data_IF_421816062784
#
_entry.id   IF_421816062784
#
_cell.length_a   1.000
_cell.length_b   1.000
_cell.length_c   1.000
_cell.angle_alpha   90.00
_cell.angle_beta   90.00
_cell.angle_gamma   90.00
#
_symmetry.space_group_name_H-M   'P 1'
#
loop_
_entity.id
_entity.type
_entity.pdbx_description
1 polymer ?
#
# COMPACT_ATOMS: atom_id res chain seq x y z
N UNK A 1 14.66 -24.11 -26.00
CA UNK A 1 13.54 -23.08 -27.21
C UNK A 1 14.00 -22.01 -28.19
N UNK A 2 13.61 -20.92 -27.10
CA UNK A 2 14.05 -19.62 -27.69
C UNK A 2 15.32 -19.46 -28.94
N UNK A 3 16.13 -20.33 -28.55
CA UNK A 3 17.67 -20.15 -29.56
C UNK A 3 17.00 -21.27 -30.68
N UNK A 4 16.52 -22.06 -30.69
CA UNK A 4 16.73 -22.74 -32.10
C UNK A 4 15.39 -22.30 -32.88
N UNK A 5 14.54 -21.59 -32.17
CA UNK A 5 13.53 -21.04 -33.29
C UNK A 5 14.33 -19.35 -33.78
N UNK A 6 15.02 -18.90 -33.05
CA UNK A 6 15.87 -17.75 -33.43
C UNK A 6 16.87 -17.77 -34.64
N UNK A 7 17.05 -19.35 -34.67
CA UNK A 7 17.93 -19.49 -35.85
C UNK A 7 17.04 -19.78 -36.87
N UNK A 8 15.81 -20.00 -37.41
CA UNK A 8 15.03 -20.72 -38.30
C UNK A 8 14.67 -19.16 -39.40
N UNK A 9 15.54 -18.33 -39.32
CA UNK A 9 15.24 -16.91 -40.33
C UNK A 9 14.76 -15.85 -40.34
N UNK A 10 14.90 -14.79 -41.02
CA UNK A 10 14.66 -13.23 -40.44
C UNK A 10 13.50 -12.83 -40.07
N UNK A 11 12.39 -13.50 -40.72
CA UNK A 11 10.59 -13.69 -39.83
C UNK A 11 10.46 -14.11 -38.98
N UNK A 12 11.00 -15.07 -38.25
CA UNK A 12 11.25 -15.82 -36.78
C UNK A 12 11.85 -14.65 -35.94
N UNK A 13 13.12 -14.28 -36.28
CA UNK A 13 13.80 -13.49 -35.65
C UNK A 13 12.84 -11.83 -35.18
N UNK A 14 12.04 -11.01 -36.36
CA UNK A 14 11.08 -10.51 -36.23
C UNK A 14 10.03 -10.87 -35.53
N UNK A 15 9.25 -12.30 -35.75
CA UNK A 15 8.34 -12.42 -34.46
C UNK A 15 8.42 -12.76 -32.82
N UNK A 16 9.86 -12.89 -32.86
CA UNK A 16 10.17 -13.38 -31.74
C UNK A 16 10.38 -11.43 -30.80
N UNK A 17 11.17 -10.96 -31.60
CA UNK A 17 11.28 -9.51 -31.30
C UNK A 17 10.02 -8.57 -30.97
N UNK A 18 8.84 -8.77 -31.61
CA UNK A 18 7.67 -8.30 -31.58
C UNK A 18 6.70 -8.83 -30.96
N UNK A 19 6.77 -10.43 -30.43
CA UNK A 19 6.08 -10.93 -29.04
C UNK A 19 7.07 -10.25 -27.85
N UNK A 20 8.31 -10.28 -27.69
CA UNK A 20 9.30 -10.11 -26.79
C UNK A 20 8.58 -8.85 -26.14
N UNK A 21 8.81 -7.33 -27.23
CA UNK A 21 8.23 -6.36 -27.24
C UNK A 21 6.40 -5.97 -26.71
N UNK A 22 5.65 -7.15 -27.20
CA UNK A 22 4.36 -7.23 -26.50
C UNK A 22 4.12 -7.91 -24.84
N UNK A 23 5.09 -8.35 -24.94
CA UNK A 23 5.49 -9.20 -23.57
C UNK A 23 5.82 -8.01 -22.44
N UNK A 24 6.97 -7.34 -23.04
CA UNK A 24 7.53 -6.01 -22.23
C UNK A 24 5.94 -4.72 -21.83
N UNK A 25 5.45 -4.69 -23.04
CA UNK A 25 4.70 -3.68 -22.79
C UNK A 25 3.34 -4.55 -21.82
N UNK A 26 2.99 -5.45 -21.60
CA UNK A 26 2.04 -6.25 -20.97
C UNK A 26 2.66 -6.52 -19.80
N UNK A 27 3.76 -6.57 -18.87
CA UNK A 27 4.95 -6.85 -17.90
C UNK A 27 4.90 -5.11 -17.32
N UNK A 28 4.69 -4.18 -18.56
CA UNK A 28 4.95 -2.59 -18.01
C UNK A 28 3.25 -2.58 -17.25
N UNK A 29 2.12 -2.60 -18.18
CA UNK A 29 1.06 -2.58 -18.30
C UNK A 29 0.32 -2.87 -17.02
N UNK A 30 0.44 -4.20 -16.49
CA UNK A 30 -0.12 -4.79 -15.57
C UNK A 30 0.66 -4.91 -14.39
N UNK A 31 1.33 -3.87 -14.68
CA UNK A 31 2.27 -3.78 -12.78
C UNK A 31 1.45 -3.64 -11.55
N UNK A 32 0.39 -2.86 -11.82
CA UNK A 32 -0.91 -3.29 -10.59
C UNK A 32 -0.90 -4.55 -10.11
N UNK A 33 -1.12 -5.02 -11.16
CA UNK A 33 -1.89 -6.69 -10.50
C UNK A 33 -0.76 -7.55 -10.23
N UNK A 34 0.96 -7.38 -10.15
CA UNK A 34 1.77 -8.35 -10.14
C UNK A 34 2.52 -7.66 -8.77
N UNK A 35 2.14 -6.25 -8.51
CA UNK A 35 2.88 -5.79 -7.42
C UNK A 35 2.78 -6.46 -5.96
N UNK A 36 1.11 -7.24 -5.96
CA UNK A 36 1.28 -7.69 -4.66
C UNK A 36 1.95 -8.93 -4.40
N UNK A 37 2.17 -9.50 -5.39
CA UNK A 37 2.84 -10.68 -5.31
C UNK A 37 4.49 -10.55 -5.32
N UNK A 38 4.97 -9.40 -6.02
CA UNK A 38 6.38 -8.93 -6.16
C UNK A 38 6.79 -8.30 -4.01
N UNK A 39 5.50 -8.04 -3.84
CA UNK A 39 5.48 -7.44 -1.94
C UNK A 39 5.39 -8.64 -1.36
N UNK A 40 4.77 -9.68 -1.69
CA UNK A 40 4.69 -11.25 -1.25
C UNK A 40 5.96 -12.06 -0.81
N UNK A 41 6.51 -11.73 -2.34
CA UNK A 41 7.43 -12.20 -2.37
C UNK A 41 9.10 -11.60 -1.40
N UNK A 42 9.07 -9.81 -1.51
CA UNK A 42 9.65 -9.49 -0.76
C UNK A 42 9.30 -9.51 0.41
N UNK A 43 8.04 -9.94 1.40
CA UNK A 43 7.93 -9.86 2.74
C UNK A 43 8.36 -11.49 3.02
N UNK A 44 8.32 -12.51 2.97
CA UNK A 44 8.96 -13.92 2.83
C UNK A 44 9.84 -13.92 1.90
N UNK A 45 10.59 -13.43 1.62
CA UNK A 45 11.59 -13.69 0.54
C UNK A 45 12.36 -15.02 1.53
N UNK A 46 12.94 -14.37 2.44
CA UNK A 46 14.06 -15.19 3.24
C UNK A 46 13.20 -16.93 3.58
N UNK A 47 12.55 -16.80 4.42
CA UNK A 47 11.82 -18.18 4.79
C UNK A 47 11.32 -18.81 2.97
N UNK A 48 11.39 -18.12 2.12
CA UNK A 48 10.84 -18.74 0.81
C UNK A 48 12.19 -18.94 0.42
N UNK A 49 13.60 -18.62 0.25
CA UNK A 49 14.65 -19.22 0.30
C UNK A 49 15.02 -20.41 0.79
N UNK A 50 15.11 -20.38 2.25
CA UNK A 50 15.11 -21.13 2.96
C UNK A 50 14.25 -22.35 3.10
N UNK A 51 13.50 -22.56 2.98
CA UNK A 51 12.23 -23.19 2.22
C UNK A 51 12.78 -24.30 0.84
N UNK A 52 12.92 -23.49 0.23
CA UNK A 52 13.25 -23.70 -1.09
C UNK A 52 14.90 -24.69 -1.46
N UNK A 53 15.50 -23.86 -0.23
CA UNK A 53 16.96 -24.69 -0.36
C UNK A 53 16.49 -25.85 0.53
N UNK A 54 16.16 -25.98 1.78
CA UNK A 54 15.99 -27.46 2.22
C UNK A 54 15.49 -28.51 1.23
N UNK A 55 14.15 -28.30 0.84
CA UNK A 55 13.31 -28.58 -0.51
C UNK A 55 14.48 -29.38 -1.13
N UNK A 56 15.11 -28.68 -1.89
CA UNK A 56 15.81 -29.52 -3.48
C UNK A 56 16.92 -29.81 -2.68
N UNK A 57 17.37 -29.71 -1.47
CA UNK A 57 18.43 -30.30 -0.85
C UNK A 57 18.10 -31.91 -0.47
N UNK A 58 16.85 -31.96 -0.06
CA UNK A 58 16.49 -33.19 0.99
C UNK A 58 15.59 -33.94 -0.56
N UNK A 59 15.17 -33.45 -1.73
CA UNK A 59 14.78 -33.83 -2.59
C UNK A 59 15.88 -34.44 -3.32
N UNK A 60 16.85 -33.93 -3.29
CA UNK A 60 18.21 -34.39 -4.32
C UNK A 60 18.55 -35.35 -3.39
N UNK A 61 19.08 -35.11 -1.72
CA UNK A 61 19.12 -36.48 -1.27
C UNK A 61 18.74 -38.04 -1.41
N UNK A 62 17.21 -37.25 -1.25
CA UNK A 62 16.40 -38.52 -1.45
C UNK A 62 16.06 -39.25 -2.94
N UNK A 63 16.56 -38.62 -4.46
CA UNK A 63 16.53 -39.13 -5.01
C UNK A 63 18.09 -40.26 -5.17
N UNK A 64 19.02 -39.45 -4.96
CA UNK A 64 20.46 -40.26 -4.48
C UNK A 64 20.52 -41.51 -3.38
N UNK A 65 19.37 -41.76 -2.74
CA UNK A 65 19.64 -42.59 -1.62
C UNK A 65 19.03 -44.40 -2.61
N UNK A 66 20.01 -45.23 -2.12
CA UNK A 66 19.12 -46.37 -2.93
C UNK A 66 18.14 -47.35 -1.87
N UNK A 67 18.73 -47.23 -0.50
CA UNK A 67 17.47 -47.85 0.50
C UNK A 67 16.25 -47.44 0.85
N UNK A 68 15.46 -47.96 0.63
CA UNK A 68 14.00 -47.38 0.97
C UNK A 68 13.83 -46.84 2.27
N UNK A 69 14.53 -47.61 3.62
CA UNK A 69 14.27 -47.18 4.86
C UNK A 69 14.99 -45.86 4.79
N UNK A 70 16.17 -45.29 4.20
CA UNK A 70 16.77 -43.88 4.28
C UNK A 70 16.07 -43.19 3.40
N UNK A 71 15.22 -43.42 2.64
CA UNK A 71 14.29 -42.82 1.81
C UNK A 71 13.01 -42.33 2.57
N UNK A 72 12.56 -43.10 3.14
CA UNK A 72 11.27 -42.52 4.16
C UNK A 72 11.63 -41.97 5.09
N UNK A 73 13.04 -41.83 6.06
CA UNK A 73 13.78 -41.10 6.95
C UNK A 73 13.60 -39.27 6.34
N UNK A 74 14.34 -39.53 5.10
CA UNK A 74 14.21 -38.15 4.49
C UNK A 74 12.90 -36.94 3.98
N UNK A 75 11.88 -37.99 3.71
CA UNK A 75 10.73 -37.54 4.19
C UNK A 75 10.16 -37.41 5.05
N UNK A 76 10.04 -38.57 6.12
CA UNK A 76 9.89 -37.69 7.50
C UNK A 76 10.50 -36.14 8.22
N UNK A 77 11.95 -35.96 8.00
CA UNK A 77 12.44 -35.02 8.44
C UNK A 77 12.11 -33.78 7.53
N UNK A 78 11.77 -34.35 6.15
CA UNK A 78 11.06 -33.33 5.57
C UNK A 78 9.57 -32.06 6.14
N UNK A 79 8.98 -33.65 6.43
CA UNK A 79 7.56 -33.39 7.20
C UNK A 79 8.18 -32.89 8.41
N UNK A 80 8.33 -33.19 9.14
CA UNK A 80 8.78 -32.32 10.63
C UNK A 80 9.49 -31.27 10.52
N UNK A 81 10.34 -30.92 9.22
CA UNK A 81 10.89 -29.51 9.34
C UNK A 81 9.61 -28.65 8.96
N UNK A 82 9.08 -28.94 7.88
CA UNK A 82 8.02 -28.24 7.46
C UNK A 82 6.80 -27.73 8.39
N UNK A 83 6.80 -28.70 9.33
CA UNK A 83 5.36 -28.89 10.44
C UNK A 83 6.25 -28.19 11.26
N UNK A 84 7.21 -27.96 11.76
CA UNK A 84 7.75 -27.10 13.16
C UNK A 84 7.65 -25.51 12.50
N UNK A 85 8.13 -25.35 10.70
CA UNK A 85 8.51 -23.99 10.51
C UNK A 85 6.72 -23.24 10.38
N UNK A 86 6.02 -24.59 9.97
CA UNK A 86 4.75 -24.29 10.08
C UNK A 86 4.30 -23.34 11.39
N UNK A 87 3.99 -24.47 12.40
CA UNK A 87 3.75 -24.29 13.93
C UNK A 87 4.09 -23.25 14.52
N UNK A 88 5.81 -23.24 14.20
CA UNK A 88 6.58 -22.10 14.76
C UNK A 88 6.21 -20.34 14.45
N UNK A 89 6.44 -20.48 12.82
CA UNK A 89 6.34 -19.47 12.05
C UNK A 89 4.82 -18.53 12.22
N UNK A 90 3.56 -19.70 12.18
CA UNK A 90 2.52 -18.80 11.78
C UNK A 90 1.96 -19.01 12.63
N UNK A 91 1.13 -20.05 13.37
CA UNK A 91 0.52 -21.02 14.61
C UNK A 91 0.79 -19.84 15.70
N UNK A 92 2.25 -20.11 16.27
CA UNK A 92 2.35 -18.98 17.33
C UNK A 92 3.28 -17.50 17.10
N UNK A 93 2.32 -17.06 15.66
CA UNK A 93 3.38 -15.86 15.00
C UNK A 93 4.57 -15.22 15.19
N UNK A 94 5.43 -16.24 15.71
CA UNK A 94 7.20 -15.89 15.73
C UNK A 94 7.61 -15.17 14.46
N UNK A 95 6.81 -14.99 12.99
CA UNK A 95 7.21 -14.30 12.51
C UNK A 95 6.94 -12.90 12.39
N UNK A 96 5.89 -12.53 12.70
CA UNK A 96 4.87 -11.12 13.28
C UNK A 96 5.71 -11.03 14.47
N UNK A 97 5.74 -11.60 15.33
CA UNK A 97 6.75 -10.96 16.90
C UNK A 97 8.06 -10.40 16.06
N UNK A 98 8.77 -10.84 15.04
CA UNK A 98 10.23 -10.61 14.97
C UNK A 98 10.19 -9.66 13.94
N UNK A 99 9.17 -9.58 12.95
CA UNK A 99 8.75 -8.27 12.52
C UNK A 99 8.80 -6.85 13.40
N UNK A 100 7.66 -7.40 14.51
CA UNK A 100 7.63 -6.24 15.22
C UNK A 100 8.64 -5.53 16.98
N UNK A 101 9.64 -6.66 16.61
CA UNK A 101 11.00 -6.88 17.36
C UNK A 101 11.59 -5.93 16.24
N UNK A 102 11.75 -6.09 15.00
CA UNK A 102 13.20 -5.34 14.08
C UNK A 102 12.41 -4.04 14.25
N UNK A 103 11.17 -3.48 14.31
CA UNK A 103 10.20 -2.33 14.31
C UNK A 103 11.12 -1.74 15.12
N UNK A 104 10.68 -2.09 16.76
CA UNK A 104 11.21 -1.67 17.55
C UNK A 104 12.57 -1.64 18.04
N UNK A 105 13.52 -2.11 17.03
CA UNK A 105 15.42 -1.85 17.16
C UNK A 105 15.28 -1.02 16.04
N UNK A 106 14.39 -0.71 15.20
CA UNK A 106 15.08 0.78 14.33
C UNK A 106 14.24 1.66 14.56
N UNK A 107 13.29 1.68 15.95
CA UNK A 107 12.80 3.40 15.97
C UNK A 107 13.89 4.07 16.80
N UNK A 108 13.76 5.08 16.57
CA UNK A 108 14.79 6.27 16.99
C UNK A 108 14.25 6.77 18.64
N UNK A 109 14.61 6.27 19.40
CA UNK A 109 13.99 6.45 20.83
C UNK A 109 14.98 7.42 21.84
N UNK A 110 14.11 8.41 21.65
CA UNK A 110 14.28 9.62 22.47
C UNK A 110 13.76 9.71 24.12
N UNK A 111 14.51 10.18 25.45
CA UNK A 111 13.61 10.14 26.54
C UNK A 111 13.25 11.76 25.99
N UNK A 112 11.63 11.61 26.34
CA UNK A 112 10.97 13.32 26.62
C UNK A 112 10.89 13.11 28.31
N UNK A 113 11.21 14.49 28.66
CA UNK A 113 10.92 15.36 29.48
C UNK A 113 9.18 15.66 29.84
N UNK A 114 8.41 15.83 28.92
CA UNK A 114 7.20 16.55 28.90
C UNK A 114 6.24 16.04 28.05
N UNK A 115 5.28 14.91 28.00
CA UNK A 115 4.51 14.49 27.34
C UNK A 115 4.13 15.34 25.86
N UNK A 116 4.60 15.09 25.14
CA UNK A 116 3.91 16.42 23.87
C UNK A 116 2.54 16.55 23.98
N UNK A 117 1.95 17.78 23.61
CA UNK A 117 0.79 17.85 23.22
C UNK A 117 0.32 17.42 22.02
N UNK A 118 -0.88 17.02 22.09
CA UNK A 118 -1.24 16.97 20.51
C UNK A 118 -2.37 17.65 20.04
N UNK A 119 -1.99 18.07 18.85
CA UNK A 119 -2.34 19.49 18.27
C UNK A 119 -3.98 18.39 17.28
N UNK A 120 -3.85 17.24 17.41
CA UNK A 120 -4.60 16.50 16.40
C UNK A 120 -5.86 16.27 17.79
N UNK A 121 -6.63 17.36 18.30
CA UNK A 121 -8.21 17.23 19.17
C UNK A 121 -9.47 16.77 18.24
N UNK A 122 -9.87 15.50 18.45
CA UNK A 122 -11.52 15.36 17.93
C UNK A 122 -12.14 15.00 19.24
N UNK A 123 -13.57 15.56 18.72
CA UNK A 123 -14.89 15.12 19.98
C UNK A 123 -15.27 14.00 19.58
N UNK A 124 -15.85 13.74 18.09
CA UNK A 124 -16.23 12.53 17.88
C UNK A 124 -15.37 11.30 17.49
N UNK A 125 -15.53 10.06 17.79
CA UNK A 125 -14.90 8.83 17.02
C UNK A 125 -15.12 8.78 15.81
N UNK A 126 -14.24 8.47 15.27
CA UNK A 126 -13.58 8.16 13.32
C UNK A 126 -14.98 7.93 13.19
N UNK A 127 -15.51 6.34 14.22
CA UNK A 127 -16.55 4.96 13.57
C UNK A 127 -18.12 6.06 12.82
N UNK A 128 -18.00 7.06 14.63
CA UNK A 128 -19.28 7.71 14.67
C UNK A 128 -19.38 8.67 13.02
N UNK A 129 -18.41 9.46 13.01
CA UNK A 129 -18.23 10.22 12.12
C UNK A 129 -18.09 9.22 10.50
N UNK A 130 -17.45 8.22 10.49
CA UNK A 130 -18.10 7.47 9.05
C UNK A 130 -19.53 6.92 8.91
N UNK A 131 -20.07 6.78 9.90
CA UNK A 131 -21.64 5.92 9.97
C UNK A 131 -22.17 7.63 9.42
N UNK A 132 -22.24 8.18 9.98
CA UNK A 132 -23.17 9.71 10.00
C UNK A 132 -23.12 10.65 8.59
N UNK A 133 -21.12 10.00 7.74
CA UNK A 133 -20.76 10.73 6.33
C UNK A 133 -21.94 9.80 5.51
N UNK A 134 -21.63 8.25 5.81
CA UNK A 134 -22.31 7.38 4.58
C UNK A 134 -23.75 7.51 4.78
N UNK A 135 -24.69 7.76 5.85
CA UNK A 135 -25.93 8.17 6.40
C UNK A 135 -26.53 9.30 5.22
N UNK A 136 -25.48 10.21 5.35
CA UNK A 136 -25.55 11.79 4.69
C UNK A 136 -25.82 11.35 2.94
N UNK A 137 -24.89 10.36 2.78
CA UNK A 137 -24.94 10.49 0.85
C UNK A 137 -25.84 9.43 0.19
N UNK A 138 -26.34 9.73 -1.01
CA UNK A 138 -27.03 8.78 -1.65
C UNK A 138 -26.65 6.85 -1.86
N UNK A 139 -28.04 6.13 -1.87
CA UNK A 139 -27.38 4.79 -2.33
C UNK A 139 -26.33 4.68 -2.93
N UNK A 140 -26.07 5.26 -3.84
CA UNK A 140 -25.10 5.13 -4.97
C UNK A 140 -23.86 5.71 -4.95
N UNK A 141 -23.51 6.05 -3.82
CA UNK A 141 -22.27 6.66 -3.42
C UNK A 141 -22.28 6.43 -2.35
N UNK A 142 -20.83 6.11 -1.79
CA UNK A 142 -19.83 5.67 -0.41
C UNK A 142 -19.02 7.18 -0.19
N UNK A 143 -18.59 6.73 0.98
CA UNK A 143 -17.78 7.71 1.90
C UNK A 143 -16.37 7.14 2.11
N UNK A 144 -15.26 7.25 1.52
CA UNK A 144 -13.37 7.16 2.08
C UNK A 144 -13.63 7.15 3.59
N UNK A 145 -12.66 6.39 3.85
CA UNK A 145 -12.40 6.47 5.24
C UNK A 145 -11.96 7.91 5.39
N UNK A 146 -12.16 8.40 6.61
CA UNK A 146 -12.51 9.86 7.70
C UNK A 146 -10.70 9.91 7.99
N UNK A 147 -9.88 10.99 7.70
CA UNK A 147 -8.69 11.28 8.43
C UNK A 147 -8.89 12.75 8.71
N UNK A 148 -7.83 12.87 9.94
CA UNK A 148 -8.19 14.20 10.36
C UNK A 148 -6.56 14.92 9.71
N UNK A 149 -6.86 16.06 8.95
CA UNK A 149 -6.19 16.71 8.19
C UNK A 149 -6.04 18.35 8.68
N UNK A 150 -5.39 19.34 9.14
CA UNK A 150 -5.05 20.17 9.66
C UNK A 150 -5.22 21.05 8.53
N UNK A 151 -6.15 22.48 8.10
CA UNK A 151 -6.55 22.67 7.36
C UNK A 151 -6.50 24.46 7.87
N UNK A 152 -5.50 25.09 7.76
CA UNK A 152 -5.44 26.34 8.62
C UNK A 152 -4.98 25.86 10.18
N UNK A 153 -5.57 26.75 11.11
CA UNK A 153 -5.57 26.68 12.04
C UNK A 153 -6.36 25.22 13.21
N UNK A 154 -7.71 24.67 12.05
CA UNK A 154 -8.25 23.87 12.57
C UNK A 154 -8.50 22.32 12.23
N UNK A 155 -8.31 21.30 12.64
CA UNK A 155 -8.22 20.09 12.30
C UNK A 155 -9.88 19.53 12.00
N UNK A 156 -10.07 19.16 10.49
CA UNK A 156 -10.62 18.50 9.90
C UNK A 156 -11.01 17.19 9.69
N UNK A 157 -12.25 16.26 9.82
CA UNK A 157 -12.41 14.98 9.07
C UNK A 157 -12.83 15.63 7.39
N UNK A 158 -11.56 14.69 6.71
CA UNK A 158 -11.71 14.94 5.88
C UNK A 158 -11.55 13.12 4.92
N UNK A 159 -12.76 13.10 4.17
CA UNK A 159 -13.05 11.82 3.19
C UNK A 159 -13.64 12.18 1.79
N UNK A 160 -13.40 11.93 0.66
CA UNK A 160 -13.98 11.59 -0.59
C UNK A 160 -15.54 10.70 -0.62
N UNK A 161 -16.47 11.66 -1.65
CA UNK A 161 -17.40 10.77 -1.65
C UNK A 161 -17.59 10.22 -3.30
N UNK A 162 -17.39 8.56 -3.23
CA UNK A 162 -17.07 8.20 -3.86
C UNK A 162 -18.05 6.76 -4.71
N UNK A 163 -18.01 6.64 -5.97
CA UNK A 163 -19.58 5.99 -6.36
C UNK A 163 -19.41 4.44 -5.48
N UNK A 164 -20.32 4.00 -5.09
CA UNK A 164 -20.43 2.77 -4.10
C UNK A 164 -19.97 1.48 -4.28
N UNK A 165 -19.34 0.95 -3.60
CA UNK A 165 -18.83 -0.10 -3.63
C UNK A 165 -19.41 -1.73 -4.55
N UNK A 166 -20.93 -1.52 -4.31
CA UNK A 166 -21.77 -2.07 -4.58
C UNK A 166 -22.00 -1.83 -6.33
N UNK A 167 -21.91 -0.97 -6.67
CA UNK A 167 -22.39 -0.52 -8.38
C UNK A 167 -20.88 -0.59 -9.19
N UNK A 168 -20.83 -1.51 -9.97
CA UNK A 168 -19.40 -1.80 -10.65
C UNK A 168 -19.27 -0.53 -11.82
N UNK A 169 -20.60 -0.64 -12.73
CA UNK A 169 -20.53 0.28 -13.62
C UNK A 169 -19.97 1.60 -13.73
N UNK A 170 -20.51 2.04 -12.14
CA UNK A 170 -20.84 3.48 -12.33
C UNK A 170 -19.31 3.44 -11.24
N UNK A 171 -18.01 2.40 -10.70
CA UNK A 171 -17.02 2.40 -10.65
C UNK A 171 -15.85 2.60 -11.41
N UNK A 172 -16.41 2.16 -12.70
CA UNK A 172 -16.36 2.31 -14.11
C UNK A 172 -15.93 3.48 -14.98
N UNK A 173 -17.39 4.38 -14.71
CA UNK A 173 -17.30 5.53 -15.61
C UNK A 173 -17.20 6.68 -14.89
N UNK A 174 -17.91 6.76 -13.43
CA UNK A 174 -17.94 8.05 -12.60
C UNK A 174 -16.90 8.48 -11.95
N UNK A 175 -16.58 9.83 -11.94
CA UNK A 175 -15.51 10.33 -11.05
C UNK A 175 -16.46 10.33 -9.58
N UNK A 176 -15.24 10.91 -8.75
CA UNK A 176 -14.85 11.39 -7.29
C UNK A 176 -15.34 13.00 -7.66
N UNK A 177 -16.44 13.35 -7.49
CA UNK A 177 -16.73 14.52 -7.40
C UNK A 177 -16.68 15.83 -6.51
N UNK A 178 -16.66 14.82 -4.97
CA UNK A 178 -16.89 16.04 -4.01
C UNK A 178 -15.84 15.68 -2.94
N UNK A 179 -15.21 16.32 -1.50
CA UNK A 179 -15.15 16.07 -0.74
C UNK A 179 -15.93 16.61 0.23
N UNK A 180 -15.37 15.95 1.56
CA UNK A 180 -16.33 16.05 3.10
C UNK A 180 -15.24 16.96 3.52
N UNK A 181 -15.19 18.34 4.16
CA UNK A 181 -14.04 18.86 5.29
C UNK A 181 -15.00 19.50 6.61
N UNK A 182 -14.79 18.62 7.28
CA UNK A 182 -16.27 18.74 8.73
C UNK A 182 -14.92 19.18 9.92
N UNK A 183 -14.94 20.14 10.28
CA UNK A 183 -14.56 20.58 11.68
C UNK A 183 -14.42 18.78 12.68
N UNK A 184 -13.73 18.73 13.15
CA UNK A 184 -13.06 17.78 14.10
C UNK A 184 -13.56 18.11 15.66
N UNK A 185 -13.81 19.39 15.72
CA UNK A 185 -13.81 19.78 17.35
C UNK A 185 -15.32 20.34 17.30
N UNK A 186 -16.26 19.84 16.19
CA UNK A 186 -17.82 20.39 16.59
C UNK A 186 -18.41 19.15 17.45
N UNK A 187 -19.32 19.27 18.12
CA UNK A 187 -19.63 17.82 18.78
C UNK A 187 -21.11 17.04 18.00
N UNK A 188 -21.51 18.14 17.35
CA UNK A 188 -22.54 17.57 15.68
C UNK A 188 -21.78 17.85 14.70
N UNK A 189 -21.19 16.96 14.23
CA UNK A 189 -20.39 17.53 12.88
C UNK A 189 -21.33 17.55 11.64
N UNK A 190 -21.99 18.40 10.66
CA UNK A 190 -22.70 18.48 9.53
C UNK A 190 -22.57 18.19 8.78
N UNK A 191 -22.90 17.03 8.13
CA UNK A 191 -22.19 16.17 6.84
C UNK A 191 -23.38 16.73 5.51
N UNK A 192 -24.07 18.28 5.51
CA UNK A 192 -24.97 18.70 4.40
C UNK A 192 -24.32 19.53 3.83
N UNK A 193 -24.91 20.33 2.47
CA UNK A 193 -23.96 20.30 1.63
C UNK A 193 -22.82 22.03 1.98
N UNK A 194 -22.87 22.34 2.81
CA UNK A 194 -21.97 23.92 3.90
C UNK A 194 -20.74 23.47 3.74
N UNK A 195 -20.92 21.58 4.01
CA UNK A 195 -19.30 21.08 4.22
C UNK A 195 -18.69 20.01 3.33
N UNK A 196 -19.23 20.37 1.84
CA UNK A 196 -19.28 19.74 0.51
C UNK A 196 -18.06 20.19 -0.25
N UNK A 197 -17.64 20.22 -0.69
CA UNK A 197 -16.49 21.08 -1.66
C UNK A 197 -16.50 20.24 -2.65
N UNK A 198 -17.04 21.07 -3.80
CA UNK A 198 -17.36 20.15 -5.12
C UNK A 198 -15.85 20.19 -5.88
N UNK A 199 -15.07 19.03 -5.81
CA UNK A 199 -14.24 18.64 -6.54
C UNK A 199 -13.64 17.59 -7.61
N UNK A 200 -13.45 17.55 -8.05
CA UNK A 200 -13.19 16.18 -8.96
C UNK A 200 -12.30 15.87 -8.58
N UNK A 201 -11.94 14.25 -8.74
CA UNK A 201 -10.71 13.55 -9.33
C UNK A 201 -11.06 12.32 -10.00
N UNK A 202 -10.21 12.07 -10.74
CA UNK A 202 -10.21 11.37 -12.53
C UNK A 202 -9.55 10.04 -11.27
N UNK A 203 -9.50 9.93 -9.97
CA UNK A 203 -9.03 8.74 -9.62
C UNK A 203 -10.05 8.71 -7.82
N UNK A 204 -10.02 7.39 -7.57
CA UNK A 204 -10.84 7.43 -6.27
C UNK A 204 -10.29 5.71 -5.23
N UNK A 205 -10.83 5.90 -4.14
CA UNK A 205 -10.29 4.26 -3.55
C UNK A 205 -11.01 3.04 -3.67
N UNK A 206 -12.73 3.70 -4.22
CA UNK A 206 -13.65 2.63 -4.49
C UNK A 206 -13.75 2.30 -6.42
N UNK A 207 -13.03 3.68 -6.88
CA UNK A 207 -12.94 2.98 -7.97
C UNK A 207 -11.84 1.85 -9.18
N UNK A 208 -12.44 1.08 -10.02
CA UNK A 208 -11.93 0.51 -10.47
C UNK A 208 -10.57 0.65 -11.78
N UNK A 209 -9.80 -0.29 -11.97
CA UNK A 209 -9.01 -0.48 -12.61
C UNK A 209 -7.66 0.64 -12.65
N UNK A 210 -7.11 1.11 -13.38
CA UNK A 210 -6.39 2.62 -13.40
C UNK A 210 -6.87 3.71 -12.94
N UNK A 211 -8.17 3.97 -12.11
CA UNK A 211 -8.71 5.00 -12.13
C UNK A 211 -8.97 4.40 -10.01
N UNK A 212 -8.46 3.11 -9.50
CA UNK A 212 -7.97 3.25 -8.38
C UNK A 212 -7.25 3.91 -7.73
N UNK A 213 -7.18 4.38 -6.79
CA UNK A 213 -6.00 5.15 -6.33
C UNK A 213 -4.72 4.15 -6.05
N UNK A 214 -5.01 3.17 -5.24
CA UNK A 214 -4.16 1.89 -4.91
C UNK A 214 -3.24 1.53 -6.85
N UNK A 215 -4.10 1.20 -7.74
CA UNK A 215 -3.20 0.96 -8.96
C UNK A 215 -2.37 2.33 -9.55
N UNK A 216 -3.21 3.44 -9.76
CA UNK A 216 -2.62 4.48 -9.99
C UNK A 216 -1.13 5.33 -9.42
N UNK A 217 -1.10 5.18 -8.08
CA UNK A 217 -0.17 4.88 -7.09
C UNK A 217 1.19 3.78 -7.75
N UNK A 218 0.51 2.90 -7.65
CA UNK A 218 1.57 1.65 -7.93
C UNK A 218 1.98 1.65 -9.60
N UNK A 219 1.02 2.26 -10.45
CA UNK A 219 1.70 2.88 -11.78
C UNK A 219 2.46 4.05 -11.92
N UNK A 220 2.84 4.47 -10.43
CA UNK A 220 4.02 5.50 -10.95
C UNK A 220 5.51 4.69 -10.34
N UNK A 221 5.33 3.80 -9.89
CA UNK A 221 6.55 3.15 -9.10
C UNK A 221 7.75 3.05 -10.37
N UNK A 222 8.79 3.37 -9.64
CA UNK A 222 10.02 2.58 -10.40
C UNK A 222 10.39 0.98 -9.81
N UNK A 223 10.85 0.29 -10.70
CA UNK A 223 11.14 -1.00 -10.50
C UNK A 223 11.47 -1.23 -9.22
N UNK A 224 12.65 -0.29 -8.44
CA UNK A 224 12.66 -0.51 -7.23
C UNK A 224 11.46 0.04 -5.94
N UNK A 225 10.97 0.53 -6.32
CA UNK A 225 9.78 0.80 -5.41
C UNK A 225 8.20 -0.17 -5.55
N UNK A 226 8.37 -0.45 -7.05
CA UNK A 226 7.60 -1.95 -6.96
C UNK A 226 7.60 -2.97 -6.45
N UNK A 227 8.97 -3.19 -5.72
CA UNK A 227 9.37 -4.07 -4.83
C UNK A 227 9.46 -4.05 -3.47
N UNK A 228 9.28 -2.72 -3.25
CA UNK A 228 9.61 -2.73 -1.89
C UNK A 228 8.71 -1.16 -1.02
N UNK A 229 7.64 -0.76 -1.78
CA UNK A 229 6.83 0.01 -1.57
C UNK A 229 5.10 -0.44 -1.55
N UNK A 230 4.78 0.02 -0.55
CA UNK A 230 3.52 -0.27 -0.76
C UNK A 230 2.14 0.89 -0.53
N UNK A 231 1.47 1.40 -1.42
CA UNK A 231 0.64 2.33 -0.58
C UNK A 231 -0.37 1.96 0.29
N UNK A 232 -1.05 3.20 0.95
CA UNK A 232 -1.61 2.97 2.13
C UNK A 232 -3.01 3.75 2.20
N UNK A 233 -3.08 4.66 3.29
CA UNK A 233 -3.82 5.45 3.31
C UNK A 233 -3.79 7.20 2.75
N UNK A 234 -5.07 7.42 2.17
CA UNK A 234 -5.42 8.60 1.52
C UNK A 234 -6.02 9.50 2.01
N UNK A 235 -5.42 10.37 2.12
CA UNK A 235 -5.36 11.93 3.06
C UNK A 235 -6.11 13.05 1.75
N UNK A 236 -7.22 13.76 2.12
CA UNK A 236 -7.59 14.57 1.03
C UNK A 236 -7.34 16.08 1.65
N UNK A 237 -6.73 17.04 1.20
CA UNK A 237 -5.85 18.21 1.81
C UNK A 237 -5.66 19.14 0.56
N UNK A 238 -5.51 20.98 1.20
CA UNK A 238 -5.45 21.46 0.74
C UNK A 238 -3.69 21.75 0.48
N UNK A 239 -2.99 21.47 -0.73
CA UNK A 239 -1.59 21.70 -1.00
C UNK A 239 -1.36 23.67 -0.87
N UNK A 240 -0.28 24.44 -1.02
CA UNK A 240 0.07 25.27 -0.70
C UNK A 240 -0.93 26.70 -1.69
N UNK A 241 -1.72 25.70 -2.80
CA UNK A 241 -2.18 27.22 -3.37
C UNK A 241 -3.21 26.98 -3.25
N UNK A 242 -3.72 26.93 -2.62
CA UNK A 242 -5.26 26.13 -2.02
C UNK A 242 -6.14 25.42 -2.39
N UNK A 243 -5.45 24.56 -3.25
CA UNK A 243 -6.14 23.68 -4.39
C UNK A 243 -6.28 22.03 -3.66
N UNK A 244 -7.21 21.68 -3.74
CA UNK A 244 -7.27 20.11 -3.12
C UNK A 244 -6.78 18.75 -3.69
N UNK A 245 -5.89 18.50 -3.07
CA UNK A 245 -5.20 17.15 -3.78
C UNK A 245 -5.51 16.18 -2.65
N UNK A 246 -4.73 14.77 -3.44
CA UNK A 246 -4.71 13.21 -2.64
C UNK A 246 -3.61 13.42 -2.15
N UNK A 247 -3.17 13.14 -1.04
CA UNK A 247 -1.96 12.58 -0.61
C UNK A 247 -1.95 11.06 -0.01
N UNK A 248 -1.35 10.20 -0.65
CA UNK A 248 -1.23 9.03 -0.81
C UNK A 248 -0.24 8.52 0.47
N UNK A 249 -0.34 7.82 1.92
CA UNK A 249 0.75 7.37 2.17
C UNK A 249 1.28 6.22 1.81
N UNK A 250 2.71 6.44 1.36
CA UNK A 250 3.56 5.31 1.24
C UNK A 250 3.97 4.13 2.35
N UNK A 251 4.12 3.26 2.60
CA UNK A 251 4.98 2.11 3.37
C UNK A 251 5.83 1.67 2.35
N UNK A 252 6.90 1.33 3.11
CA UNK A 252 8.52 0.93 2.58
C UNK A 252 8.72 -0.07 3.70
N UNK A 253 9.00 -1.47 2.74
CA UNK A 253 9.26 -2.88 3.98
C UNK A 253 11.18 -2.96 3.88
N UNK A 254 11.46 -2.75 4.77
CA UNK A 254 12.94 -2.69 5.49
C UNK A 254 13.13 -3.71 5.56
N UNK A 255 14.80 -3.92 5.51
CA UNK A 255 15.55 -5.58 6.19
C UNK A 255 14.91 -6.88 5.18
N UNK A 256 16.17 -7.70 5.60
CA UNK A 256 16.58 -9.14 4.82
C UNK A 256 15.32 -10.31 5.21
N UNK A 257 16.07 -10.58 6.19
CA UNK A 257 15.40 -11.71 7.02
C UNK A 257 14.13 -11.60 7.88
N UNK A 258 13.35 -10.91 8.18
CA UNK A 258 12.40 -10.28 8.65
C UNK A 258 12.02 -8.85 8.37
N UNK A 259 11.43 -8.90 6.94
CA UNK A 259 10.92 -7.16 6.65
C UNK A 259 10.03 -6.53 7.45
N UNK A 260 10.29 -5.05 7.52
CA UNK A 260 9.04 -4.94 8.42
C UNK A 260 8.75 -3.37 7.68
N UNK A 261 7.50 -3.00 7.55
CA UNK A 261 6.63 -1.96 7.15
C UNK A 261 7.53 -0.54 8.04
N UNK A 262 7.82 0.34 7.17
CA UNK A 262 8.64 1.88 7.67
C UNK A 262 7.59 3.26 6.92
N UNK A 263 7.92 4.51 7.38
CA UNK A 263 7.20 5.27 6.25
C UNK A 263 8.03 5.34 4.98
N UNK A 264 7.69 5.17 3.99
CA UNK A 264 7.91 5.49 3.10
C UNK A 264 8.07 7.08 2.10
N UNK A 265 7.13 7.97 2.46
CA UNK A 265 6.87 8.94 2.07
C UNK A 265 5.15 9.05 1.44
N UNK A 266 5.56 10.02 0.50
CA UNK A 266 3.88 10.50 0.21
C UNK A 266 3.70 10.18 -1.65
N UNK A 267 2.63 9.85 -1.73
CA UNK A 267 2.65 10.43 -3.36
C UNK A 267 1.52 11.41 -3.36
N UNK A 268 2.11 12.60 -3.91
CA UNK A 268 0.85 13.97 -3.94
C UNK A 268 0.05 13.33 -5.56
N UNK A 269 -1.52 13.45 -5.49
CA UNK A 269 -2.22 13.44 -6.42
C UNK A 269 -2.74 14.76 -7.13
N UNK A 270 -2.96 15.25 -7.40
CA UNK A 270 -3.65 16.78 -7.90
C UNK A 270 -4.84 16.24 -8.73
N UNK A 271 -5.90 17.41 -8.11
CA UNK A 271 -7.26 17.39 -8.92
C UNK A 271 -7.57 17.64 -10.22
N UNK A 272 -8.24 17.14 -11.04
CA UNK A 272 -8.47 17.09 -12.53
C UNK A 272 -9.66 16.18 -12.94
N UNK A 273 -10.36 16.64 -14.28
CA UNK A 273 -11.01 16.01 -14.95
C UNK A 273 -10.73 14.72 -15.47
N UNK A 274 -11.48 14.20 -15.91
CA UNK A 274 -11.17 12.50 -17.07
C UNK A 274 -11.07 12.97 -18.34
N UNK A 275 -9.86 13.12 -18.97
CA UNK A 275 -9.46 13.69 -20.05
C UNK A 275 -8.59 12.61 -20.75
N UNK A 276 -8.75 12.14 -22.11
CA UNK A 276 -8.28 11.24 -23.13
C UNK A 276 -6.58 11.39 -22.48
N UNK A 277 -6.39 12.41 -22.48
CA UNK A 277 -4.67 12.51 -22.11
C UNK A 277 -4.41 12.10 -20.13
N UNK A 278 -5.55 12.11 -20.18
CA UNK A 278 -5.27 11.83 -18.51
C UNK A 278 -5.55 10.13 -18.31
N UNK A 279 -6.29 9.87 -19.12
CA UNK A 279 -6.18 7.60 -19.09
C UNK A 279 -5.10 7.33 -19.93
N UNK A 280 -4.40 8.25 -20.76
CA UNK A 280 -3.06 7.50 -21.79
C UNK A 280 -2.00 7.78 -20.54
N UNK A 281 -2.24 8.92 -19.91
CA UNK A 281 -0.89 8.80 -18.71
C UNK A 281 -0.96 7.92 -17.36
N UNK A 282 -2.22 8.22 -16.92
CA UNK A 282 -2.01 6.54 -16.22
C UNK A 282 -1.67 5.73 -16.27
N UNK A 283 -2.07 5.43 -17.54
CA UNK A 283 -1.78 3.59 -18.21
C UNK A 283 -0.41 3.67 -18.58
N UNK A 284 0.47 4.66 -18.55
CA UNK A 284 1.73 4.74 -19.36
C UNK A 284 2.74 5.24 -18.57
N UNK A 285 2.64 6.52 -17.23
CA UNK A 285 3.49 6.59 -16.25
C UNK A 285 2.98 7.01 -14.88
N UNK A 286 1.90 6.67 -14.78
CA UNK A 286 0.85 6.45 -13.66
C UNK A 286 0.86 7.96 -12.89
N UNK A 287 -0.08 7.98 -11.92
CA UNK A 287 -0.50 9.41 -11.47
C UNK A 287 0.20 9.83 -10.40
N UNK A 288 0.39 11.49 -10.13
CA UNK A 288 1.43 11.50 -8.72
C UNK A 288 3.10 12.15 -8.87
N UNK A 289 2.92 13.07 -7.46
CA UNK A 289 4.57 13.44 -7.65
C UNK A 289 4.89 12.35 -6.17
N UNK A 290 5.42 11.96 -6.64
CA UNK A 290 6.23 11.18 -5.41
C UNK A 290 7.03 12.48 -4.61
N UNK A 291 6.76 12.80 -2.78
CA UNK A 291 7.68 12.95 -1.98
C UNK A 291 8.31 11.83 -1.32
N UNK A 292 9.96 11.81 -1.20
CA UNK A 292 10.23 11.24 -0.20
C UNK A 292 10.43 11.64 1.30
N UNK A 293 10.43 10.79 2.43
CA UNK A 293 10.12 11.49 3.53
C UNK A 293 11.36 12.37 3.69
N UNK A 294 12.32 12.82 3.87
CA UNK A 294 13.45 13.67 4.07
C UNK A 294 13.04 14.80 3.29
N UNK A 295 12.27 14.78 2.31
CA UNK A 295 11.90 16.37 1.76
C UNK A 295 10.95 16.52 1.63
N UNK A 296 10.04 15.99 2.96
CA UNK A 296 8.82 16.57 3.39
C UNK A 296 8.85 17.79 3.59
N UNK A 297 9.82 18.23 4.24
CA UNK A 297 9.61 18.83 5.09
C UNK A 297 9.54 20.43 4.41
N UNK A 298 10.36 20.24 2.77
CA UNK A 298 9.95 21.29 1.34
C UNK A 298 8.76 21.52 1.17
N UNK A 299 7.84 20.46 1.56
CA UNK A 299 6.08 21.08 1.22
C UNK A 299 5.65 21.57 2.41
N UNK A 300 4.96 22.56 2.47
CA UNK A 300 4.85 23.41 3.92
C UNK A 300 3.14 22.51 3.74
N UNK A 301 2.23 22.64 3.51
CA UNK A 301 0.95 22.13 3.38
C UNK A 301 1.02 20.24 4.07
N UNK A 302 2.38 19.36 4.02
CA UNK A 302 2.24 18.42 4.41
C UNK A 302 2.81 18.61 5.99
N UNK A 303 3.28 19.16 6.38
CA UNK A 303 4.32 19.45 7.37
C UNK A 303 3.53 19.86 8.46
N UNK A 304 3.55 18.88 10.04
CA UNK A 304 2.11 19.07 11.15
C UNK A 304 1.23 18.44 10.41
N UNK A 305 1.01 17.53 9.25
CA UNK A 305 -0.10 16.17 8.81
C UNK A 305 0.61 15.22 9.89
N UNK A 306 -0.49 14.32 10.00
CA UNK A 306 -0.13 13.30 10.17
C UNK A 306 -0.54 12.38 9.17
N UNK A 307 0.72 11.86 8.26
CA UNK A 307 0.80 11.43 6.66
C UNK A 307 1.11 9.91 7.16
N UNK A 308 1.17 9.38 8.48
CA UNK A 308 1.68 8.21 8.80
C UNK A 308 0.75 7.19 8.60
N UNK A 309 1.01 5.87 7.63
CA UNK A 309 0.03 5.15 7.65
C UNK A 309 -0.67 4.45 9.07
N UNK A 310 -2.12 4.42 9.10
CA UNK A 310 -2.64 3.76 10.79
C UNK A 310 -1.67 2.20 10.81
N UNK A 311 -1.64 1.56 9.81
CA UNK A 311 -0.80 0.33 9.51
C UNK A 311 0.66 0.29 10.37
N UNK A 312 1.17 1.15 9.98
CA UNK A 312 2.92 1.40 10.46
C UNK A 312 2.61 1.85 11.54
N UNK A 313 2.12 3.52 12.40
CA UNK A 313 1.39 3.23 13.42
C UNK A 313 1.43 2.43 14.13
N UNK A 314 0.17 1.93 14.17
CA UNK A 314 0.09 0.73 14.93
C UNK A 314 1.08 -0.49 15.24
N UNK A 315 1.42 -0.75 14.40
CA UNK A 315 2.84 -1.84 14.39
C UNK A 315 3.82 -1.20 15.17
N UNK A 316 4.40 0.30 15.10
CA UNK A 316 5.07 1.00 15.68
C UNK A 316 4.79 1.05 17.13
N UNK A 317 3.32 1.51 18.10
CA UNK A 317 3.17 1.38 19.31
C UNK A 317 3.04 -0.16 19.56
N UNK A 318 2.81 -0.96 18.98
CA UNK A 318 2.80 -2.53 19.29
C UNK A 318 4.18 -2.72 19.91
N UNK A 319 5.13 -2.24 18.77
CA UNK A 319 6.59 -2.73 19.24
C UNK A 319 7.47 -2.28 20.76
N UNK A 320 6.55 -1.07 20.95
CA UNK A 320 7.07 -0.60 22.18
C UNK A 320 6.86 -1.56 23.69
N UNK A 321 5.98 -2.48 23.54
CA UNK A 321 6.34 -3.55 24.40
C UNK A 321 6.99 -4.10 24.64
N UNK A 322 8.63 -4.15 24.44
CA UNK A 322 9.66 -4.82 24.08
C UNK A 322 10.39 -3.11 24.65
N UNK A 323 9.88 -2.43 25.40
CA UNK A 323 10.57 -1.38 26.45
C UNK A 323 11.40 -1.87 27.70
N UNK A 324 10.20 -2.78 28.27
CA UNK A 324 10.81 -3.97 30.06
C UNK A 324 11.48 -4.74 29.55
N UNK A 325 12.19 -5.12 28.43
CA UNK A 325 12.59 -6.32 27.77
C UNK A 325 11.47 -7.94 27.42
N UNK A 326 12.28 -9.03 26.80
CA UNK A 326 11.67 -10.14 26.39
C UNK A 326 10.15 -10.60 27.35
#
# INVERSE_FOLDING_TARGET
>A
MIKSYWKKGKKQKVITIIVALIALILLFVLRDDYQPALLFVRKYLFIIIVSLLILILGLRKFRKTSSTGSRLGILALLIIFFGILYVFGWHYKMYDYMKTYNVFNSLNKVEINELPLTQNERIQPLRNVFSMANESVGETKDVSLPHLVRIGTENKWTMAIQPSEKYIMQRISDNTEEVFAVSSTTPFPRFSNENRIPVTFSIGESLKFSRNTYNAVVQRFNPWMLFNYEPSDTFYMKNDSGSWVQVVSLIKWKGFFFPYPTFGGVMIIDNGEHDFNDYMERITIGKGTFVHPDDIKNYPFLNKQNTLSEKVSQLQAESLKFLGGF
#
